data_IF_656992050605
#
_entry.id   IF_656992050605
#
_cell.length_a   1.000
_cell.length_b   1.000
_cell.length_c   1.000
_cell.angle_alpha   90.00
_cell.angle_beta   90.00
_cell.angle_gamma   90.00
#
_symmetry.space_group_name_H-M   'P 1'
#
loop_
_entity.id
_entity.type
_entity.pdbx_description
1 polymer ?
#
# COMPACT_ATOMS: atom_id res chain seq x y z
N UNK A 1 -13.59 12.51 -0.56
CA UNK A 1 -13.55 11.05 -0.03
C UNK A 1 -12.92 11.52 1.21
N UNK A 2 -13.19 10.40 2.17
CA UNK A 2 -12.63 10.16 3.83
C UNK A 2 -11.55 9.85 3.82
N UNK A 3 -10.33 9.83 4.79
CA UNK A 3 -9.16 9.67 4.75
C UNK A 3 -8.72 8.31 5.28
N UNK A 4 -10.03 8.23 5.87
CA UNK A 4 -9.83 6.45 5.89
C UNK A 4 -9.68 5.84 4.81
N UNK A 5 -10.84 5.67 4.18
CA UNK A 5 -11.30 5.46 2.44
C UNK A 5 -9.73 5.61 1.76
N UNK A 6 -9.11 7.03 1.48
CA UNK A 6 -8.12 7.45 1.01
C UNK A 6 -6.79 6.10 1.32
N UNK A 7 -6.81 5.90 2.35
CA UNK A 7 -5.37 5.13 3.55
C UNK A 7 -5.92 4.52 2.91
N UNK A 8 -7.04 3.48 2.69
CA UNK A 8 -7.52 2.65 2.08
C UNK A 8 -7.41 2.16 0.59
N UNK A 9 -7.44 3.30 -0.33
CA UNK A 9 -6.91 3.11 -1.82
C UNK A 9 -5.53 3.33 -1.83
N UNK A 10 -4.50 3.91 -0.78
CA UNK A 10 -3.43 3.92 -1.10
C UNK A 10 -2.53 2.26 -0.76
N UNK A 11 -3.47 1.84 0.50
CA UNK A 11 -3.09 0.50 0.72
C UNK A 11 -3.34 -0.47 -0.49
N UNK A 12 -4.22 -0.96 -1.09
CA UNK A 12 -4.17 -1.56 -2.76
C UNK A 12 -3.17 -0.66 -3.65
N UNK A 13 -3.17 0.14 -3.85
CA UNK A 13 -2.03 0.52 -4.42
C UNK A 13 -0.79 0.35 -4.00
N UNK A 14 -0.42 0.32 -3.17
CA UNK A 14 1.25 -0.09 -2.38
C UNK A 14 1.22 -2.02 -2.82
N UNK A 15 -0.19 -2.58 -2.27
CA UNK A 15 0.17 -3.86 -2.53
C UNK A 15 0.00 -4.44 -3.66
N UNK A 16 -0.71 -3.92 -4.64
CA UNK A 16 -0.58 -3.96 -6.58
C UNK A 16 0.75 -3.69 -6.55
N UNK A 17 1.62 -2.89 -5.81
CA UNK A 17 3.05 -2.40 -7.08
C UNK A 17 3.68 -3.31 -5.82
N UNK A 18 3.87 -3.80 -4.58
CA UNK A 18 4.75 -4.71 -4.01
C UNK A 18 4.30 -6.27 -4.04
N UNK A 19 3.23 -7.01 -4.01
CA UNK A 19 3.21 -7.95 -4.71
C UNK A 19 3.60 -8.54 -5.53
N UNK A 20 3.22 -7.20 -7.20
CA UNK A 20 3.99 -8.00 -8.16
C UNK A 20 5.12 -7.32 -8.65
N UNK A 21 5.62 -6.73 -7.78
CA UNK A 21 7.30 -6.36 -8.00
C UNK A 21 6.96 -5.12 -9.13
N UNK A 22 6.31 -4.75 -9.41
CA UNK A 22 5.77 -3.50 -10.58
C UNK A 22 7.18 -2.53 -9.69
N UNK A 23 7.89 -1.71 -11.57
CA UNK A 23 8.57 -0.54 -11.33
C UNK A 23 7.56 0.40 -10.14
N UNK A 24 8.28 1.10 -9.04
CA UNK A 24 7.83 2.55 -8.57
C UNK A 24 7.06 3.24 -9.38
N UNK A 25 7.45 3.82 -10.52
CA UNK A 25 7.17 4.01 -11.39
C UNK A 25 5.50 4.38 -11.94
N UNK A 26 5.70 2.92 -11.74
CA UNK A 26 3.85 2.84 -12.59
C UNK A 26 2.77 3.46 -11.96
N UNK A 27 2.96 3.71 -10.41
CA UNK A 27 1.96 4.50 -9.63
C UNK A 27 1.45 5.77 -10.34
N UNK A 28 3.03 6.50 -11.29
CA UNK A 28 2.55 7.52 -12.27
C UNK A 28 2.44 7.73 -13.88
N UNK A 29 2.25 6.33 -14.15
CA UNK A 29 2.46 5.79 -15.32
C UNK A 29 0.86 6.33 -15.71
N UNK A 30 0.63 7.24 -17.08
CA UNK A 30 -0.72 7.73 -17.32
C UNK A 30 -1.47 6.76 -17.71
N UNK A 31 -1.44 5.69 -18.35
CA UNK A 31 -2.83 4.71 -18.41
C UNK A 31 -2.99 4.44 -16.70
N UNK A 32 -2.41 4.31 -16.45
CA UNK A 32 -2.87 3.43 -14.68
C UNK A 32 -3.33 4.60 -14.28
N UNK A 33 -2.71 5.96 -13.76
CA UNK A 33 -3.62 7.12 -13.65
C UNK A 33 -5.01 7.42 -14.03
N UNK A 34 -5.01 7.37 -15.60
CA UNK A 34 -6.24 7.05 -16.00
C UNK A 34 -7.24 5.93 -15.82
N UNK A 35 -6.77 4.69 -15.12
CA UNK A 35 -7.73 3.82 -15.30
C UNK A 35 -8.22 4.38 -13.96
N UNK A 36 -7.01 4.54 -12.87
CA UNK A 36 -8.02 5.14 -11.01
C UNK A 36 -8.72 6.34 -11.32
N UNK A 37 -8.30 7.06 -12.07
CA UNK A 37 -9.39 8.14 -12.39
C UNK A 37 -10.76 7.98 -12.70
N UNK A 38 -10.98 7.02 -13.67
CA UNK A 38 -12.15 6.47 -14.28
C UNK A 38 -12.82 5.71 -13.33
N UNK A 39 -12.28 4.90 -12.42
CA UNK A 39 -12.73 4.56 -11.41
C UNK A 39 -12.95 5.03 -10.08
N UNK A 40 -12.41 6.12 -9.89
CA UNK A 40 -12.60 7.23 -8.54
C UNK A 40 -12.15 8.47 -9.17
N UNK A 41 -12.88 9.29 -9.21
CA UNK A 41 -12.22 11.22 -10.11
C UNK A 41 -11.86 11.48 -8.62
N UNK A 42 -12.58 10.69 -7.39
CA UNK A 42 -11.67 11.87 -5.98
C UNK A 42 -10.79 11.31 -5.35
N UNK A 43 -9.79 10.33 -6.11
CA UNK A 43 -8.79 9.66 -5.52
C UNK A 43 -7.41 10.09 -6.17
N UNK A 44 -6.61 10.84 -5.83
CA UNK A 44 -5.16 10.91 -6.09
C UNK A 44 -4.32 9.97 -5.68
N UNK A 45 -3.74 9.00 -6.79
CA UNK A 45 -2.76 8.56 -6.56
C UNK A 45 -1.29 8.94 -5.89
N UNK A 46 -0.42 7.94 -5.39
CA UNK A 46 0.41 8.28 -4.31
C UNK A 46 1.39 8.91 -5.76
N UNK A 47 2.17 9.46 -5.32
CA UNK A 47 3.72 9.74 -6.01
C UNK A 47 4.32 8.68 -5.79
N UNK A 48 5.45 8.07 -6.81
CA UNK A 48 6.56 6.96 -6.63
C UNK A 48 7.17 7.85 -5.24
N UNK A 49 7.51 9.04 -4.87
CA UNK A 49 8.64 9.07 -3.62
C UNK A 49 7.63 8.82 -2.41
N UNK A 50 6.65 9.06 -2.78
CA UNK A 50 5.27 8.88 -1.34
C UNK A 50 5.26 7.48 -1.05
N UNK A 51 5.50 7.01 -2.24
CA UNK A 51 5.24 5.21 -2.21
C UNK A 51 6.28 4.68 -1.17
N UNK A 52 7.74 5.01 -2.37
CA UNK A 52 8.71 4.46 -1.65
C UNK A 52 9.45 4.77 -0.21
N UNK A 53 9.07 6.30 0.12
CA UNK A 53 9.48 6.86 1.39
C UNK A 53 9.04 6.68 2.44
N UNK A 54 7.95 6.62 2.40
CA UNK A 54 6.58 6.80 3.18
C UNK A 54 5.67 5.29 3.12
N UNK A 55 5.21 4.97 2.14
CA UNK A 55 3.91 3.83 2.64
C UNK A 55 4.41 2.53 2.59
N UNK A 56 5.02 2.28 1.48
CA UNK A 56 5.93 0.66 1.85
C UNK A 56 6.91 0.70 2.70
N UNK A 57 7.46 1.39 3.70
CA UNK A 57 8.50 1.84 4.89
C UNK A 57 6.94 1.40 5.97
N UNK A 58 6.25 2.15 6.37
CA UNK A 58 5.16 2.50 7.94
C UNK A 58 4.66 0.80 7.42
N UNK A 59 3.91 0.45 6.36
CA UNK A 59 3.29 -0.86 6.24
C UNK A 59 4.44 -2.18 6.49
N UNK A 60 5.46 -2.02 5.64
CA UNK A 60 6.22 -2.73 6.09
C UNK A 60 6.68 -3.21 7.71
N UNK A 61 6.68 -2.30 8.63
CA UNK A 61 6.48 -2.19 10.38
C UNK A 61 5.47 -2.53 10.84
N UNK A 62 4.33 -2.17 10.39
CA UNK A 62 2.76 -3.05 10.70
C UNK A 62 2.88 -4.29 10.46
N UNK A 63 3.21 -4.81 9.28
CA UNK A 63 3.06 -6.59 9.15
C UNK A 63 4.36 -7.05 9.94
N UNK A 64 5.40 -6.43 10.18
CA UNK A 64 6.28 -7.34 10.82
C UNK A 64 6.08 -7.05 12.34
N UNK A 65 5.43 -6.28 12.64
CA UNK A 65 4.79 -5.97 13.86
C UNK A 65 3.58 -7.67 14.10
N UNK A 66 2.50 -7.31 13.31
CA UNK A 66 1.77 -9.08 13.40
C UNK A 66 2.12 -9.97 13.17
N UNK A 67 3.32 -9.88 12.57
CA UNK A 67 4.21 -11.48 12.31
C UNK A 67 4.57 -11.73 13.50
N UNK A 68 5.05 -10.65 14.62
CA UNK A 68 5.75 -11.23 15.83
C UNK A 68 4.89 -11.56 16.80
N UNK A 69 3.77 -10.41 16.53
CA UNK A 69 2.81 -10.76 17.63
C UNK A 69 2.24 -12.46 17.29
N UNK A 70 1.81 -12.95 16.20
CA UNK A 70 1.62 -14.12 15.79
C UNK A 70 2.47 -15.63 16.29
N UNK A 71 3.73 -15.13 15.77
CA UNK A 71 4.48 -16.24 16.32
C UNK A 71 4.70 -16.03 18.08
N UNK A 72 4.57 -14.97 18.67
CA UNK A 72 4.94 -14.98 20.06
C UNK A 72 3.30 -15.69 20.84
N UNK A 73 2.12 -15.74 19.81
CA UNK A 73 1.22 -16.55 20.58
C UNK A 73 1.36 -18.07 20.40
N UNK A 74 1.54 -18.42 19.44
CA UNK A 74 2.28 -19.85 19.20
C UNK A 74 3.60 -20.66 20.08
N UNK A 75 4.25 -19.34 20.10
CA UNK A 75 5.51 -20.04 21.50
C UNK A 75 4.79 -20.50 23.03
N UNK A 76 3.19 -19.82 22.94
CA UNK A 76 2.81 -20.38 24.29
C UNK A 76 2.00 -21.85 24.51
N UNK A 77 2.31 -22.29 23.46
CA UNK A 77 1.31 -23.58 23.29
C UNK A 77 1.75 -24.97 23.02
N UNK A 78 3.00 -24.50 23.44
CA UNK A 78 3.82 -25.79 23.50
C UNK A 78 4.42 -26.21 24.72
#
# INVERSE_FOLDING_TARGET
>A
MTVEKREECHRKVTAFVVKRLHPFSEVEAPTFRDMLFTLNPNYTPPTRDYLKNQLIPSWYEIEKSNIITELSEVSHHI
#
